data_IF_318590328841
#
_entry.id   IF_318590328841
#
_cell.length_a   1.000
_cell.length_b   1.000
_cell.length_c   1.000
_cell.angle_alpha   90.00
_cell.angle_beta   90.00
_cell.angle_gamma   90.00
#
_symmetry.space_group_name_H-M   'P 1'
#
loop_
_entity.id
_entity.type
_entity.pdbx_description
1 polymer ?
#
# COMPACT_ATOMS: atom_id res chain seq x y z
N UNK A 1 -9.83 -36.89 27.74
CA UNK A 1 -8.74 -35.72 27.41
C UNK A 1 -8.08 -34.91 28.36
N UNK A 2 -6.76 -35.16 28.29
CA UNK A 2 -5.77 -35.00 29.24
C UNK A 2 -5.82 -33.75 29.60
N UNK A 3 -5.82 -33.03 30.95
CA UNK A 3 -5.09 -31.82 31.51
C UNK A 3 -4.29 -31.02 30.80
N UNK A 4 -3.10 -31.89 30.89
CA UNK A 4 -2.13 -31.32 29.92
C UNK A 4 -2.07 -30.75 28.73
N UNK A 5 -3.50 -31.78 27.62
CA UNK A 5 -3.73 -31.23 26.39
C UNK A 5 -4.28 -29.87 26.37
N UNK A 6 -5.13 -29.44 27.33
CA UNK A 6 -6.16 -28.35 27.88
C UNK A 6 -5.28 -27.27 28.07
N UNK A 7 -4.64 -27.35 28.73
CA UNK A 7 -2.94 -26.14 29.61
C UNK A 7 -2.21 -25.43 28.02
N UNK A 8 -1.90 -26.52 26.91
CA UNK A 8 -1.17 -26.36 26.17
C UNK A 8 -1.98 -25.54 25.20
N UNK A 9 -3.25 -25.99 24.36
CA UNK A 9 -4.24 -25.54 23.59
C UNK A 9 -4.04 -24.28 24.34
N UNK A 10 -4.59 -24.15 25.25
CA UNK A 10 -4.94 -22.42 26.00
C UNK A 10 -3.56 -21.58 26.16
N UNK A 11 -2.76 -22.60 26.34
CA UNK A 11 -1.19 -21.25 26.90
C UNK A 11 -0.75 -20.87 25.28
N UNK A 12 -1.37 -22.02 23.80
CA UNK A 12 -0.64 -21.37 22.87
C UNK A 12 -1.57 -20.11 22.09
N UNK A 13 -2.63 -20.85 22.48
CA UNK A 13 -3.95 -20.02 21.86
C UNK A 13 -3.82 -18.30 22.84
N UNK A 14 -3.51 -18.46 23.89
CA UNK A 14 -3.16 -16.60 24.80
C UNK A 14 -1.68 -16.15 24.33
N UNK A 15 -0.93 -17.14 23.61
CA UNK A 15 0.25 -17.23 23.35
C UNK A 15 0.22 -16.00 22.15
N UNK A 16 -0.53 -17.16 21.08
CA UNK A 16 -0.30 -16.33 19.78
C UNK A 16 -1.28 -15.00 19.47
N UNK A 17 -2.55 -15.21 20.37
CA UNK A 17 -3.37 -13.48 20.82
C UNK A 17 -2.58 -12.82 21.14
N UNK A 18 -1.69 -12.69 22.39
CA UNK A 18 -0.41 -11.39 22.42
C UNK A 18 0.35 -11.31 21.41
N UNK A 19 1.05 -12.12 21.10
CA UNK A 19 1.46 -11.85 19.37
C UNK A 19 0.83 -11.03 18.44
N UNK A 20 -0.14 -11.23 18.22
CA UNK A 20 -1.04 -10.80 17.29
C UNK A 20 -1.32 -9.18 18.11
N UNK A 21 -1.71 -8.67 18.99
CA UNK A 21 -1.87 -7.46 19.43
C UNK A 21 -0.31 -6.86 19.45
N UNK A 22 0.69 -7.59 19.70
CA UNK A 22 2.12 -7.13 19.45
C UNK A 22 2.63 -6.43 18.25
N UNK A 23 1.95 -7.64 17.49
CA UNK A 23 1.31 -6.74 16.11
C UNK A 23 1.31 -6.22 15.49
N UNK A 24 -0.08 -5.67 16.06
CA UNK A 24 -1.18 -4.64 15.68
C UNK A 24 -0.66 -3.48 16.55
N UNK A 25 0.37 -3.11 17.66
CA UNK A 25 0.39 -2.30 17.92
C UNK A 25 1.77 -1.71 17.44
N UNK A 26 2.42 -2.73 16.99
CA UNK A 26 4.01 -2.08 15.91
C UNK A 26 3.26 -1.65 14.94
N UNK A 27 1.90 -2.21 14.04
CA UNK A 27 1.70 -1.33 12.71
C UNK A 27 1.33 -0.49 12.70
N UNK A 28 0.30 0.13 14.01
CA UNK A 28 0.34 1.57 14.30
C UNK A 28 1.01 2.28 14.36
N UNK A 29 2.55 1.79 15.67
CA UNK A 29 3.59 2.90 15.60
C UNK A 29 4.31 2.93 14.38
N UNK A 30 4.35 2.14 13.16
CA UNK A 30 5.14 1.87 12.63
C UNK A 30 4.09 3.21 11.13
N UNK A 31 2.97 3.35 11.65
CA UNK A 31 2.34 4.20 10.26
C UNK A 31 2.36 3.50 8.85
N UNK A 32 1.86 2.17 9.55
CA UNK A 32 1.47 0.86 8.30
C UNK A 32 0.45 1.66 8.00
N UNK A 33 -0.63 2.38 8.12
CA UNK A 33 -1.79 2.72 8.26
C UNK A 33 -1.45 4.60 7.07
N UNK A 34 -0.95 4.73 7.03
CA UNK A 34 -0.66 6.69 7.19
C UNK A 34 -0.56 6.38 5.16
N UNK A 35 -0.51 5.39 4.88
CA UNK A 35 -0.85 5.26 3.10
C UNK A 35 -2.52 5.67 2.93
N UNK A 36 -3.22 5.95 4.05
CA UNK A 36 -4.63 6.38 3.70
C UNK A 36 -5.30 7.92 3.08
N UNK A 37 -3.56 8.45 3.34
CA UNK A 37 -3.84 10.03 2.50
C UNK A 37 -3.89 9.87 1.03
N UNK A 38 -3.10 8.78 0.14
CA UNK A 38 -2.69 8.47 -1.10
C UNK A 38 -3.66 8.04 -1.84
N UNK A 39 -4.42 7.29 -0.82
CA UNK A 39 -6.05 6.53 -1.49
C UNK A 39 -7.10 7.72 -0.97
N UNK A 40 -7.17 8.52 -0.08
CA UNK A 40 -7.85 9.64 -0.17
C UNK A 40 -7.92 10.69 -1.25
N UNK A 41 -6.46 10.84 -1.25
CA UNK A 41 -6.33 12.38 -2.37
C UNK A 41 -6.20 11.89 -3.56
N UNK A 42 -6.17 10.31 -4.48
CA UNK A 42 -6.45 10.04 -5.24
C UNK A 42 -8.41 10.11 -5.68
N UNK A 43 -9.02 10.00 -4.83
CA UNK A 43 -10.49 10.27 -5.04
C UNK A 43 -10.81 11.83 -4.44
N UNK A 44 -10.43 12.44 -3.81
CA UNK A 44 -10.51 13.96 -3.78
C UNK A 44 -9.88 15.25 -4.63
N UNK A 45 -9.04 14.49 -5.40
CA UNK A 45 -7.82 15.66 -6.48
C UNK A 45 -8.63 15.01 -7.92
N UNK A 46 -9.15 14.25 -8.23
CA UNK A 46 -9.71 13.89 -9.88
C UNK A 46 -10.26 15.17 -10.64
N UNK A 47 -9.67 16.25 -10.11
CA UNK A 47 -9.98 17.43 -10.73
C UNK A 47 -9.14 17.63 -12.06
N UNK A 48 -9.47 19.27 -12.59
CA UNK A 48 -8.99 19.18 -14.05
C UNK A 48 -7.39 19.13 -14.17
N UNK A 49 -6.76 19.78 -13.23
CA UNK A 49 -5.86 19.85 -13.18
C UNK A 49 -4.95 18.40 -13.39
N UNK A 50 -5.29 17.58 -12.91
CA UNK A 50 -4.61 15.79 -12.82
C UNK A 50 -4.99 15.26 -14.12
N UNK A 51 -6.23 15.36 -14.63
CA UNK A 51 -6.42 15.10 -15.99
C UNK A 51 -5.42 15.87 -17.09
N UNK A 52 -4.80 17.24 -16.88
CA UNK A 52 -4.14 18.15 -17.58
C UNK A 52 -2.78 17.29 -17.58
N UNK A 53 -2.38 17.11 -16.48
CA UNK A 53 -1.02 16.55 -16.07
C UNK A 53 -0.66 15.21 -16.64
N UNK A 54 -1.75 14.09 -16.79
CA UNK A 54 -1.77 13.02 -17.06
C UNK A 54 -1.99 13.37 -19.37
N UNK A 55 -1.98 14.18 -19.22
CA UNK A 55 -2.54 14.46 -20.89
C UNK A 55 -0.92 14.98 -21.10
N UNK A 56 -0.54 15.73 -20.20
CA UNK A 56 0.92 16.27 -20.47
C UNK A 56 2.58 14.64 -20.46
N UNK A 57 1.90 14.06 -19.27
CA UNK A 57 2.69 13.02 -19.57
C UNK A 57 2.34 12.26 -20.56
N UNK A 58 1.39 12.33 -21.39
CA UNK A 58 0.95 10.86 -22.29
C UNK A 58 1.64 11.66 -23.61
N UNK A 59 1.61 13.09 -24.18
CA UNK A 59 2.48 14.07 -24.83
C UNK A 59 3.47 14.16 -24.99
N UNK A 60 3.86 13.76 -23.54
CA UNK A 60 5.63 13.56 -23.29
C UNK A 60 6.32 12.27 -23.89
N UNK A 61 5.43 11.16 -23.65
CA UNK A 61 5.92 10.04 -23.76
C UNK A 61 5.89 9.77 -25.53
N UNK A 62 4.76 10.22 -26.10
CA UNK A 62 4.49 10.07 -27.40
C UNK A 62 5.79 10.89 -28.15
N UNK A 63 6.14 12.20 -27.40
CA UNK A 63 7.02 13.03 -28.45
C UNK A 63 8.57 12.31 -27.85
N UNK A 64 8.64 11.54 -27.14
CA UNK A 64 9.56 10.87 -26.64
C UNK A 64 9.90 9.53 -27.65
N UNK A 65 9.07 8.66 -28.04
CA UNK A 65 8.46 7.55 -29.04
C UNK A 65 9.08 8.52 -30.20
N UNK A 66 8.47 9.17 -30.78
CA UNK A 66 8.34 9.79 -31.96
C UNK A 66 10.04 10.53 -32.46
N UNK A 67 10.43 10.75 -31.53
CA UNK A 67 11.85 11.29 -31.87
C UNK A 67 13.05 10.70 -31.58
N UNK A 68 12.65 9.04 -30.92
CA UNK A 68 13.52 8.04 -31.20
C UNK A 68 13.12 7.28 -32.14
N UNK A 69 11.95 7.42 -32.94
CA UNK A 69 11.46 6.67 -34.36
C UNK A 69 12.19 7.70 -35.69
N UNK A 70 12.38 8.76 -35.04
CA UNK A 70 12.50 10.00 -36.41
C UNK A 70 14.55 10.10 -35.38
N UNK A 71 14.90 9.23 -35.93
CA UNK A 71 16.33 8.85 -35.84
C UNK A 71 17.27 9.45 -37.11
N UNK A 72 17.46 10.52 -37.66
CA UNK A 72 18.25 10.20 -39.07
C UNK A 72 19.26 10.17 -38.89
N UNK A 73 19.62 9.05 -39.42
CA UNK A 73 21.39 8.58 -40.17
C UNK A 73 22.14 9.64 -40.75
#
# INVERSE_FOLDING_TARGET
MDSWVIIMMLGVSVFLGALALIGIMWAIKSGQFDDKEKFLNQVQFDGNDELNDAAQQQRKREALKKNKEYRPE
#
